data_IF_306937840071
#
_entry.id   IF_306937840071
#
_cell.length_a   1.000
_cell.length_b   1.000
_cell.length_c   1.000
_cell.angle_alpha   90.00
_cell.angle_beta   90.00
_cell.angle_gamma   90.00
#
_symmetry.space_group_name_H-M   'P 1'
#
loop_
_entity.id
_entity.type
_entity.pdbx_description
1 polymer ?
#
# COMPACT_ATOMS: atom_id res chain seq x y z
N UNK A 1 -21.63 24.97 -8.99
CA UNK A 1 -22.95 24.48 -8.12
C UNK A 1 -21.64 23.79 -6.97
N UNK A 2 -21.58 24.51 -5.71
CA UNK A 2 -21.26 23.71 -4.66
C UNK A 2 -21.74 22.30 -3.98
N UNK A 3 -21.94 21.70 -4.44
CA UNK A 3 -23.14 20.52 -3.84
C UNK A 3 -22.17 19.69 -2.38
N UNK A 4 -20.90 19.73 -2.15
CA UNK A 4 -20.39 19.42 -0.76
C UNK A 4 -20.74 20.40 0.17
N UNK A 5 -22.03 20.00 1.24
CA UNK A 5 -21.96 21.11 2.12
C UNK A 5 -20.10 21.24 3.28
N UNK A 6 -19.72 22.31 2.63
CA UNK A 6 -18.57 23.16 3.41
C UNK A 6 -18.61 22.44 5.07
N UNK A 7 -17.84 21.19 5.24
CA UNK A 7 -17.77 20.56 6.21
C UNK A 7 -16.67 22.51 7.14
N UNK A 8 -17.68 23.27 7.58
CA UNK A 8 -17.12 23.66 8.47
C UNK A 8 -16.41 23.42 10.14
N UNK A 9 -14.94 23.40 9.17
CA UNK A 9 -13.98 23.10 10.11
C UNK A 9 -13.51 24.20 10.90
N UNK A 10 -13.96 24.08 11.82
CA UNK A 10 -14.38 25.26 13.21
C UNK A 10 -12.90 25.25 13.50
N UNK A 11 -12.58 26.89 13.86
CA UNK A 11 -11.26 27.02 14.35
C UNK A 11 -10.28 26.17 15.12
N UNK A 12 -11.03 25.16 16.43
CA UNK A 12 -10.79 24.27 16.88
C UNK A 12 -10.19 23.28 16.01
N UNK A 13 -10.18 23.10 14.76
CA UNK A 13 -9.60 21.78 13.98
C UNK A 13 -8.58 22.37 13.49
N UNK A 14 -8.09 23.94 13.33
CA UNK A 14 -7.00 24.12 13.36
C UNK A 14 -6.13 23.78 14.26
N UNK A 15 -6.28 23.90 15.83
CA UNK A 15 -6.29 23.75 17.14
C UNK A 15 -5.32 22.14 16.97
N UNK A 16 -5.94 21.47 16.38
CA UNK A 16 -5.32 20.27 16.18
C UNK A 16 -4.30 19.78 15.10
N UNK A 17 -4.11 20.79 14.08
CA UNK A 17 -2.74 20.42 12.90
C UNK A 17 -3.73 20.35 11.73
N UNK A 18 -4.99 20.47 11.71
CA UNK A 18 -5.52 20.05 10.43
C UNK A 18 -5.31 21.20 9.27
N UNK A 19 -5.46 21.01 8.30
CA UNK A 19 -5.02 22.22 7.15
C UNK A 19 -6.15 23.24 6.68
N UNK A 20 -6.20 23.98 6.25
CA UNK A 20 -7.19 24.93 5.99
C UNK A 20 -7.71 24.62 4.48
N UNK A 21 -9.28 23.78 4.40
CA UNK A 21 -9.60 22.96 3.18
C UNK A 21 -9.91 24.35 2.09
N UNK A 22 -10.10 25.59 2.36
CA UNK A 22 -10.71 26.24 1.85
C UNK A 22 -10.43 26.32 0.12
N UNK A 23 -11.00 26.12 -1.00
CA UNK A 23 -10.68 25.76 -2.31
C UNK A 23 -10.34 24.28 -2.60
N UNK A 24 -9.85 23.28 -1.32
CA UNK A 24 -8.74 22.38 -1.55
C UNK A 24 -9.87 20.61 -1.78
N UNK A 25 -11.39 21.29 -1.10
CA UNK A 25 -11.86 20.06 -0.74
C UNK A 25 -12.12 18.85 -1.86
N UNK A 26 -11.90 19.27 -3.01
CA UNK A 26 -11.90 18.31 -4.01
C UNK A 26 -10.44 17.02 -4.05
N UNK A 27 -9.09 17.99 -3.07
CA UNK A 27 -8.07 16.80 -2.78
C UNK A 27 -7.92 16.19 -1.95
N UNK A 28 -8.49 16.90 -0.96
CA UNK A 28 -8.92 15.82 0.10
C UNK A 28 -10.22 14.50 -0.12
N UNK A 29 -10.97 15.15 -0.90
CA UNK A 29 -12.39 14.03 -1.30
C UNK A 29 -11.74 12.98 -2.12
N UNK A 30 -11.65 13.49 -2.88
CA UNK A 30 -10.83 12.62 -3.95
C UNK A 30 -9.61 11.93 -3.85
N UNK A 31 -8.78 11.61 -3.00
CA UNK A 31 -8.38 10.74 -2.35
C UNK A 31 -9.20 9.96 -1.15
N UNK A 32 -9.91 10.58 -0.50
CA UNK A 32 -10.91 9.71 0.51
C UNK A 32 -11.64 8.72 -0.67
N UNK A 33 -12.04 8.78 -1.81
CA UNK A 33 -12.98 8.30 -2.45
C UNK A 33 -12.73 7.21 -3.20
N UNK A 34 -11.40 7.96 -3.48
CA UNK A 34 -10.62 6.68 -4.13
C UNK A 34 -10.20 5.24 -3.50
N UNK A 35 -9.82 6.01 -2.15
CA UNK A 35 -9.21 4.84 -0.89
C UNK A 35 -10.34 4.13 -0.84
N UNK A 36 -11.41 4.47 -0.87
CA UNK A 36 -12.62 3.72 -0.52
C UNK A 36 -13.02 2.78 -1.22
N UNK A 37 -12.78 3.02 -2.53
CA UNK A 37 -12.31 2.21 -3.60
C UNK A 37 -11.37 0.66 -3.75
N UNK A 38 -10.50 1.56 -3.37
CA UNK A 38 -9.25 0.47 -2.89
C UNK A 38 -9.35 -0.22 -1.75
N UNK A 39 -9.79 0.08 -0.80
CA UNK A 39 -10.29 -0.73 0.53
C UNK A 39 -11.45 -1.48 0.17
N UNK A 40 -12.12 -1.21 -0.43
CA UNK A 40 -13.26 -2.02 -1.35
C UNK A 40 -13.11 -3.55 -1.79
N UNK A 41 -12.02 -3.26 -2.85
CA UNK A 41 -11.94 -4.50 -3.74
C UNK A 41 -9.67 -5.17 -3.15
N UNK A 42 -9.20 -4.37 -2.49
CA UNK A 42 -7.76 -4.99 -1.78
C UNK A 42 -8.01 -6.49 -1.55
N UNK A 43 -8.19 -6.70 0.06
CA UNK A 43 -8.53 -7.75 0.41
C UNK A 43 -9.48 -8.54 -0.27
N UNK A 44 -10.10 -8.24 -1.33
CA UNK A 44 -11.05 -9.55 -2.20
C UNK A 44 -10.79 -9.47 -3.35
N UNK A 45 -9.03 -9.10 -3.66
CA UNK A 45 -8.67 -9.62 -5.23
C UNK A 45 -8.62 -10.82 -5.77
N UNK A 46 -7.64 -11.77 -4.71
CA UNK A 46 -7.97 -12.72 -5.12
C UNK A 46 -9.38 -13.35 -4.86
N UNK A 47 -9.87 -13.60 -3.41
CA UNK A 47 -11.42 -14.25 -2.94
C UNK A 47 -12.46 -13.57 -4.68
N UNK A 48 -12.15 -12.35 -5.15
CA UNK A 48 -13.20 -12.30 -6.45
C UNK A 48 -12.99 -13.01 -7.43
N UNK A 49 -11.84 -13.31 -7.85
CA UNK A 49 -11.29 -14.29 -9.16
C UNK A 49 -11.74 -15.86 -8.87
N UNK A 50 -11.30 -16.52 -7.57
CA UNK A 50 -12.07 -17.21 -7.56
C UNK A 50 -13.48 -17.61 -7.27
N UNK A 51 -14.28 -16.68 -6.76
CA UNK A 51 -15.31 -16.76 -6.61
C UNK A 51 -16.24 -16.90 -8.03
N UNK A 52 -15.47 -15.56 -9.18
CA UNK A 52 -16.70 -15.59 -10.27
C UNK A 52 -15.81 -15.80 -11.52
N UNK A 53 -15.10 -16.67 -11.25
CA UNK A 53 -14.12 -17.34 -12.58
C UNK A 53 -13.77 -19.08 -12.35
N UNK A 54 -13.53 -19.23 -13.64
CA UNK A 54 -12.73 -20.83 -13.12
C UNK A 54 -11.38 -21.10 -13.09
N UNK A 55 -10.51 -19.78 -12.79
CA UNK A 55 -8.78 -19.74 -12.67
C UNK A 55 -8.88 -20.30 -11.66
N UNK A 56 -7.54 -21.51 -11.19
CA UNK A 56 -7.34 -22.27 -10.42
C UNK A 56 -6.25 -20.70 -9.76
N UNK A 57 -6.33 -21.55 -8.35
CA UNK A 57 -5.64 -20.10 -7.40
C UNK A 57 -4.33 -19.76 -7.39
N UNK A 58 -3.40 -20.82 -8.53
CA UNK A 58 -1.87 -20.17 -9.18
C UNK A 58 -1.95 -19.25 -10.21
N UNK A 59 -3.30 -20.09 -10.95
CA UNK A 59 -2.70 -19.08 -12.26
C UNK A 59 -3.39 -17.60 -11.99
N UNK A 60 -4.42 -17.52 -11.23
CA UNK A 60 -4.62 -15.86 -10.32
C UNK A 60 -3.40 -15.37 -10.19
N UNK A 61 -2.72 -16.15 -9.06
CA UNK A 61 -1.69 -15.10 -8.12
C UNK A 61 -0.14 -15.27 -9.21
N UNK A 62 -0.28 -15.91 -10.46
CA UNK A 62 0.69 -15.86 -11.36
C UNK A 62 0.43 -14.56 -12.79
N UNK A 63 -0.70 -14.31 -13.02
CA UNK A 63 -1.55 -13.69 -13.75
C UNK A 63 -1.62 -12.19 -12.70
N UNK A 64 -1.79 -12.16 -11.69
CA UNK A 64 -1.25 -10.80 -11.28
C UNK A 64 0.05 -10.75 -11.11
N UNK A 65 0.85 -11.40 -10.67
CA UNK A 65 2.56 -11.26 -10.69
C UNK A 65 3.25 -10.48 -11.84
N UNK A 66 2.71 -11.32 -13.21
CA UNK A 66 2.86 -10.64 -14.26
C UNK A 66 2.55 -9.08 -14.57
N UNK A 67 0.98 -9.02 -14.28
CA UNK A 67 0.75 -8.01 -14.51
C UNK A 67 1.18 -6.51 -13.65
N UNK A 68 1.52 -7.36 -12.17
CA UNK A 68 2.38 -6.12 -11.63
C UNK A 68 3.67 -5.83 -12.48
N UNK A 69 4.35 -6.59 -12.93
CA UNK A 69 5.61 -5.73 -13.83
C UNK A 69 5.23 -4.55 -14.61
N UNK A 70 3.79 -4.60 -15.17
CA UNK A 70 3.81 -3.68 -15.89
C UNK A 70 3.74 -2.23 -15.12
N UNK A 71 3.75 -2.40 -13.56
CA UNK A 71 3.37 -0.71 -12.86
C UNK A 71 4.92 -0.93 -12.59
N UNK A 72 5.91 -1.52 -12.53
CA UNK A 72 7.50 -0.74 -12.04
C UNK A 72 8.11 -0.10 -13.03
N UNK A 73 7.63 0.35 -14.73
CA UNK A 73 7.93 1.22 -15.29
C UNK A 73 7.21 2.53 -15.03
N UNK A 74 5.91 2.45 -14.66
CA UNK A 74 4.92 3.32 -14.52
C UNK A 74 5.18 4.29 -13.83
N UNK A 75 6.01 4.13 -12.38
CA UNK A 75 6.53 4.72 -11.29
C UNK A 75 7.32 5.77 -11.60
N UNK A 76 8.70 5.16 -12.72
CA UNK A 76 9.93 5.72 -13.43
C UNK A 76 9.29 6.58 -14.11
N UNK A 77 8.45 6.17 -15.28
CA UNK A 77 7.62 7.17 -17.01
C UNK A 77 6.74 8.36 -15.68
N UNK A 78 5.88 8.21 -14.71
CA UNK A 78 5.58 8.81 -13.97
C UNK A 78 5.91 10.57 -13.98
N UNK A 79 7.15 11.05 -13.53
CA UNK A 79 7.84 12.11 -13.93
C UNK A 79 8.00 12.74 -15.09
N UNK A 80 8.36 12.16 -16.39
CA UNK A 80 8.30 12.80 -17.98
C UNK A 80 6.75 13.02 -18.05
N UNK A 81 5.97 11.83 -17.75
CA UNK A 81 4.37 12.22 -17.65
C UNK A 81 3.30 13.33 -17.39
N UNK A 82 4.26 13.49 -15.97
CA UNK A 82 3.45 14.56 -15.06
C UNK A 82 4.29 16.15 -15.98
N UNK A 83 5.49 16.20 -16.15
CA UNK A 83 6.28 17.48 -16.74
C UNK A 83 5.66 17.56 -18.44
N UNK A 84 5.25 17.12 -19.13
CA UNK A 84 4.71 16.78 -19.96
C UNK A 84 3.45 17.22 -20.05
N UNK A 85 2.41 16.66 -19.18
CA UNK A 85 0.94 17.02 -19.20
C UNK A 85 0.35 17.44 -18.05
N UNK A 86 1.62 17.71 -16.89
CA UNK A 86 0.73 17.94 -15.62
C UNK A 86 -0.24 17.25 -15.23
N UNK A 87 0.12 16.95 -13.56
CA UNK A 87 -0.18 16.27 -12.47
C UNK A 87 -1.83 15.95 -12.53
N UNK A 88 -2.89 17.05 -12.89
CA UNK A 88 -4.06 16.76 -13.36
C UNK A 88 -4.32 15.53 -13.90
N UNK A 89 -4.15 16.20 -14.72
CA UNK A 89 -4.03 15.04 -16.53
C UNK A 89 -3.57 13.36 -15.79
N UNK A 90 -2.33 13.41 -15.61
CA UNK A 90 -1.38 12.02 -15.31
C UNK A 90 -2.89 11.69 -14.47
N UNK A 91 -3.13 11.89 -13.50
CA UNK A 91 -4.47 11.42 -12.86
C UNK A 91 -5.60 11.07 -13.03
N UNK A 92 -6.05 12.05 -13.67
CA UNK A 92 -7.13 11.28 -14.46
C UNK A 92 -7.36 10.02 -15.22
N UNK A 93 -5.63 10.01 -16.19
CA UNK A 93 -5.33 9.21 -17.10
C UNK A 93 -4.81 8.16 -16.24
N UNK A 94 -4.77 7.67 -15.15
CA UNK A 94 -4.48 6.67 -14.14
C UNK A 94 -6.00 5.98 -13.92
N UNK A 95 -7.12 7.30 -13.41
CA UNK A 95 -8.14 6.38 -13.14
C UNK A 95 -9.01 6.13 -13.95
N UNK A 96 -9.24 6.91 -15.19
CA UNK A 96 -9.35 6.06 -16.38
C UNK A 96 -8.74 4.94 -16.38
N UNK A 97 -7.40 4.49 -16.57
CA UNK A 97 -7.18 3.11 -16.46
C UNK A 97 -7.90 1.84 -15.40
N UNK A 98 -7.59 2.55 -14.72
CA UNK A 98 -8.13 1.53 -12.94
C UNK A 98 -9.57 1.22 -13.58
N UNK A 99 -10.42 2.22 -14.17
CA UNK A 99 -12.10 2.42 -14.94
C UNK A 99 -12.17 1.22 -15.11
N UNK A 100 -10.92 1.29 -16.75
CA UNK A 100 -11.44 0.05 -17.53
C UNK A 100 -10.56 -1.11 -17.20
N UNK A 101 -9.70 -0.82 -16.19
CA UNK A 101 -9.63 -2.34 -16.02
C UNK A 101 -10.24 -3.12 -15.14
N UNK A 102 -10.95 -2.26 -14.11
CA UNK A 102 -12.33 -2.98 -13.50
C UNK A 102 -13.49 -3.20 -13.72
N UNK A 103 -13.92 -2.40 -15.56
CA UNK A 103 -14.88 -3.20 -15.98
C UNK A 103 -14.50 -4.32 -17.33
N UNK A 104 -12.93 -4.11 -17.51
CA UNK A 104 -12.91 -5.31 -17.57
C UNK A 104 -12.36 -6.88 -16.80
N UNK A 105 -12.59 -6.89 -15.38
CA UNK A 105 -12.39 -7.48 -15.06
C UNK A 105 -13.99 -8.72 -14.74
N UNK A 106 -14.87 -7.78 -15.09
CA UNK A 106 -16.22 -8.49 -15.71
C UNK A 106 -16.32 -9.70 -16.53
N UNK A 107 -15.67 -9.64 -17.39
CA UNK A 107 -15.40 -10.58 -18.90
C UNK A 107 -14.36 -11.68 -18.46
N UNK A 108 -13.46 -11.34 -17.43
CA UNK A 108 -12.05 -12.29 -17.26
C UNK A 108 -12.31 -13.48 -16.80
N UNK A 109 -11.87 -14.30 -18.25
CA UNK A 109 -12.27 -16.01 -18.06
C UNK A 109 -10.79 -16.89 -18.40
N UNK A 110 -9.90 -15.98 -18.80
CA UNK A 110 -8.78 -16.56 -19.17
C UNK A 110 -7.52 -16.10 -18.24
N UNK A 111 -6.32 -16.96 -17.87
CA UNK A 111 -5.20 -16.10 -17.08
C UNK A 111 -4.97 -14.77 -17.95
N UNK A 112 -4.42 -14.88 -19.03
CA UNK A 112 -3.85 -13.70 -20.35
C UNK A 112 -4.87 -12.70 -20.08
N UNK A 113 -6.18 -12.71 -19.98
CA UNK A 113 -7.21 -11.72 -19.90
C UNK A 113 -6.97 -10.76 -18.60
N UNK A 114 -6.79 -11.46 -17.17
CA UNK A 114 -6.65 -11.33 -16.14
C UNK A 114 -5.15 -10.45 -16.04
N UNK A 115 -4.00 -10.58 -17.01
CA UNK A 115 -2.68 -10.66 -16.88
C UNK A 115 -3.25 -8.72 -17.33
N UNK A 116 -3.57 -8.74 -18.38
CA UNK A 116 -3.92 -7.33 -19.28
C UNK A 116 -4.93 -6.41 -18.38
N UNK A 117 -6.19 -6.96 -17.84
CA UNK A 117 -6.95 -5.93 -17.28
C UNK A 117 -6.35 -5.85 -15.33
N UNK A 118 -5.53 -6.33 -14.89
CA UNK A 118 -4.70 -6.51 -14.10
C UNK A 118 -3.35 -5.23 -13.87
N UNK A 119 -2.75 -5.50 -15.62
CA UNK A 119 -1.74 -4.52 -15.62
C UNK A 119 -2.36 -3.21 -16.23
N UNK A 120 -3.38 -2.95 -16.51
CA UNK A 120 -3.88 -1.03 -16.75
C UNK A 120 -3.82 -0.81 -15.14
N UNK A 121 -4.56 -1.52 -14.01
CA UNK A 121 -4.56 -0.87 -12.69
C UNK A 121 -3.28 -0.98 -12.29
N UNK A 122 -2.53 -1.80 -11.94
CA UNK A 122 -1.02 -1.60 -11.64
C UNK A 122 -0.55 -0.62 -12.52
N UNK A 123 -0.22 -0.40 -14.02
CA UNK A 123 0.50 0.95 -14.67
C UNK A 123 -0.71 2.29 -13.59
N UNK A 124 -1.34 1.99 -13.41
CA UNK A 124 -1.78 3.30 -13.12
C UNK A 124 -1.94 3.61 -12.01
N UNK A 125 -1.75 2.68 -10.92
CA UNK A 125 -1.29 3.15 -9.38
C UNK A 125 0.59 2.81 -9.58
N UNK A 126 0.78 2.55 -10.35
CA UNK A 126 2.70 3.16 -10.19
C UNK A 126 3.05 4.47 -10.43
N UNK A 127 2.07 4.71 -11.16
CA UNK A 127 2.15 6.03 -11.92
C UNK A 127 1.51 7.54 -10.85
N UNK A 128 -0.28 6.73 -10.08
CA UNK A 128 -0.84 7.84 -9.21
C UNK A 128 0.23 8.38 -8.08
N UNK A 129 0.92 7.60 -7.83
CA UNK A 129 1.73 8.27 -6.23
C UNK A 129 2.21 9.27 -6.25
N UNK A 130 3.15 9.48 -7.24
CA UNK A 130 4.11 10.29 -7.54
C UNK A 130 3.63 11.40 -8.01
N UNK A 131 2.18 11.20 -9.20
CA UNK A 131 1.91 12.49 -9.87
C UNK A 131 0.50 12.99 -8.48
N UNK A 132 0.28 12.33 -7.53
CA UNK A 132 -0.61 13.04 -6.83
C UNK A 132 -0.09 13.57 -5.56
N UNK A 133 1.35 13.48 -5.66
CA UNK A 133 2.42 14.38 -4.39
C UNK A 133 2.72 15.23 -5.01
N UNK A 134 2.72 15.53 -6.67
CA UNK A 134 2.72 16.55 -7.22
C UNK A 134 1.83 17.54 -7.46
N UNK A 135 0.69 17.07 -7.31
CA UNK A 135 -0.37 18.10 -7.47
C UNK A 135 -0.75 18.74 -5.64
N UNK A 136 -0.51 17.83 -5.13
CA UNK A 136 -0.24 18.78 -3.62
C UNK A 136 0.35 19.58 -3.19
N UNK A 137 1.89 19.71 -3.94
CA UNK A 137 2.93 20.50 -3.96
C UNK A 137 2.64 21.52 -4.90
N UNK A 138 1.40 21.63 -5.89
CA UNK A 138 1.60 22.68 -6.72
C UNK A 138 0.33 23.43 -6.03
N UNK A 139 -0.76 22.56 -5.68
CA UNK A 139 -1.60 23.49 -5.18
C UNK A 139 -1.39 23.90 -3.63
N UNK A 140 -0.50 23.27 -2.70
CA UNK A 140 -0.35 23.98 -1.17
C UNK A 140 1.06 24.33 -1.00
N UNK A 141 1.00 25.70 -0.40
CA UNK A 141 2.47 26.33 -0.01
C UNK A 141 3.04 25.51 1.25
N UNK A 142 4.83 25.47 0.75
CA UNK A 142 5.51 24.89 1.36
C UNK A 142 5.33 24.47 3.01
N UNK A 143 4.78 25.87 3.84
CA UNK A 143 4.40 25.41 4.95
C UNK A 143 3.21 24.43 5.53
N UNK A 144 2.39 24.29 4.29
CA UNK A 144 1.41 23.58 4.78
C UNK A 144 1.23 22.08 4.34
N UNK A 145 2.54 21.76 3.22
CA UNK A 145 2.50 20.21 3.03
C UNK A 145 2.19 19.36 4.02
N UNK A 146 3.21 19.55 5.10
CA UNK A 146 3.19 18.32 5.91
C UNK A 146 2.14 17.72 6.21
N UNK A 147 1.03 18.86 6.62
CA UNK A 147 -0.26 18.99 7.31
C UNK A 147 -1.06 18.50 6.22
N UNK A 148 -0.94 18.62 4.77
CA UNK A 148 -1.88 18.18 3.96
C UNK A 148 -1.07 16.33 3.91
N UNK A 149 -0.36 16.32 3.78
CA UNK A 149 0.20 15.11 3.34
C UNK A 149 -0.39 14.03 4.62
N UNK A 150 -0.20 14.72 5.48
CA UNK A 150 -0.69 14.18 6.80
C UNK A 150 -2.71 13.46 6.78
N UNK A 151 -3.20 15.02 6.50
CA UNK A 151 -4.46 14.74 6.23
C UNK A 151 -5.07 13.69 4.94
N UNK A 152 -4.28 13.92 4.02
CA UNK A 152 -4.08 12.88 2.97
C UNK A 152 -4.05 11.27 3.35
N UNK A 153 -2.97 10.94 3.91
CA UNK A 153 -2.92 9.70 4.68
C UNK A 153 -3.57 9.22 5.19
N UNK A 154 -4.14 10.23 6.43
CA UNK A 154 -5.29 9.71 7.55
C UNK A 154 -6.51 9.61 6.83
N UNK A 155 -7.22 10.81 5.96
CA UNK A 155 -8.43 10.19 5.15
C UNK A 155 -8.00 8.52 4.28
N UNK A 156 -7.03 8.82 3.79
CA UNK A 156 -6.42 7.31 2.77
C UNK A 156 -6.76 6.15 4.12
N UNK A 157 -6.11 5.88 4.98
CA UNK A 157 -6.35 4.90 6.04
C UNK A 157 -7.46 5.18 6.44
N UNK A 158 -8.59 5.59 7.07
CA UNK A 158 -9.61 5.58 7.00
C UNK A 158 -10.67 5.29 6.06
N UNK A 159 -10.62 5.71 5.14
CA UNK A 159 -11.95 5.25 3.74
C UNK A 159 -10.66 3.19 3.49
N UNK A 160 -9.33 3.21 3.32
CA UNK A 160 -9.40 1.72 3.68
C UNK A 160 -10.41 0.64 4.24
N UNK A 161 -10.53 1.33 4.98
CA UNK A 161 -11.24 0.78 6.38
C UNK A 161 -12.30 0.48 6.46
N UNK A 162 -13.06 1.44 5.91
CA UNK A 162 -14.53 1.59 5.83
C UNK A 162 -15.03 0.67 4.40
N UNK A 163 -14.09 0.80 3.61
CA UNK A 163 -14.14 0.43 1.70
C UNK A 163 -14.20 -1.07 2.26
N UNK A 164 -13.16 -1.77 3.01
CA UNK A 164 -13.20 -3.35 3.76
C UNK A 164 -14.72 -3.54 4.16
N UNK A 165 -15.14 -3.16 5.08
CA UNK A 165 -16.24 -3.01 5.59
C UNK A 165 -17.35 -3.40 5.28
N UNK A 166 -17.86 -2.50 4.36
CA UNK A 166 -18.59 -2.30 3.07
C UNK A 166 -18.60 -3.35 2.09
N UNK A 167 -17.30 -3.63 1.70
CA UNK A 167 -17.17 -5.03 1.04
C UNK A 167 -17.48 -6.29 1.34
N UNK A 168 -16.86 -6.65 3.04
CA UNK A 168 -17.41 -7.56 3.38
C UNK A 168 -19.04 -7.77 3.79
N UNK A 169 -19.72 -6.66 3.81
CA UNK A 169 -21.18 -6.23 3.73
C UNK A 169 -21.66 -7.38 2.28
N UNK A 170 -21.19 -6.81 0.96
CA UNK A 170 -21.28 -6.68 -0.08
C UNK A 170 -21.11 -8.22 -0.19
N UNK A 171 -20.06 -9.20 -0.27
CA UNK A 171 -19.34 -10.25 -1.00
C UNK A 171 -20.64 -11.26 -0.05
N UNK A 172 -21.01 -10.97 0.86
CA UNK A 172 -22.25 -11.90 1.39
C UNK A 172 -23.18 -12.45 0.56
N UNK A 173 -23.78 -11.76 -0.53
CA UNK A 173 -24.65 -12.53 -2.04
C UNK A 173 -23.73 -12.79 -2.72
N UNK A 174 -22.90 -13.10 -2.50
CA UNK A 174 -22.10 -14.39 -3.45
C UNK A 174 -22.07 -13.31 -4.70
N UNK A 175 -21.99 -14.44 -5.76
CA UNK A 175 -21.60 -13.26 -7.32
C UNK A 175 -21.80 -11.84 -7.66
N UNK A 176 -23.07 -11.96 -7.05
CA UNK A 176 -23.53 -10.47 -7.47
C UNK A 176 -22.84 -9.58 -6.33
N UNK A 177 -22.56 -10.09 -5.40
CA UNK A 177 -21.89 -8.68 -4.39
C UNK A 177 -20.54 -9.12 -5.19
N UNK A 178 -19.57 -9.63 -5.59
CA UNK A 178 -18.43 -9.82 -5.95
C UNK A 178 -18.45 -8.87 -7.80
N UNK A 179 -19.01 -8.75 -8.28
CA UNK A 179 -19.39 -7.93 -9.34
C UNK A 179 -19.66 -6.75 -8.99
N UNK A 180 -20.58 -6.84 -7.84
CA UNK A 180 -21.16 -5.46 -7.21
C UNK A 180 -19.80 -4.52 -6.64
N UNK A 181 -18.62 -5.33 -6.07
CA UNK A 181 -17.24 -4.67 -6.13
C UNK A 181 -16.55 -3.98 -7.02
N UNK A 182 -16.45 -4.73 -8.73
CA UNK A 182 -15.70 -4.40 -9.70
C UNK A 182 -16.28 -3.13 -10.40
N UNK A 183 -17.94 -3.22 -10.74
CA UNK A 183 -18.70 -1.79 -10.80
C UNK A 183 -18.70 -0.67 -9.75
N UNK A 184 -18.92 -0.75 -8.63
CA UNK A 184 -18.24 0.22 -7.65
C UNK A 184 -17.04 0.50 -7.85
N UNK A 185 -16.29 -0.17 -7.58
CA UNK A 185 -14.77 0.50 -8.00
C UNK A 185 -14.85 1.19 -9.32
N UNK A 186 -15.44 0.48 -10.44
CA UNK A 186 -15.20 1.53 -12.01
C UNK A 186 -15.48 2.62 -12.11
N UNK A 187 -17.38 2.58 -10.68
CA UNK A 187 -17.84 4.49 -10.81
C UNK A 187 -16.91 4.82 -9.96
N UNK A 188 -16.44 4.65 -9.07
CA UNK A 188 -15.49 5.53 -8.15
C UNK A 188 -14.47 6.04 -8.70
N UNK A 189 -13.30 4.76 -9.91
CA UNK A 189 -12.62 5.95 -10.64
C UNK A 189 -12.89 6.89 -11.59
N UNK A 190 -14.14 6.29 -12.36
CA UNK A 190 -14.47 7.61 -13.18
C UNK A 190 -15.00 8.80 -12.50
N UNK A 191 -15.69 8.83 -11.53
CA UNK A 191 -16.15 9.88 -10.60
C UNK A 191 -14.92 10.43 -10.17
N UNK A 192 -13.78 9.75 -9.46
CA UNK A 192 -12.47 10.92 -9.66
C UNK A 192 -12.09 11.47 -10.46
N UNK A 193 -12.29 10.61 -11.49
CA UNK A 193 -11.30 11.43 -12.93
C UNK A 193 -12.20 12.22 -13.41
N UNK A 194 -13.36 12.44 -13.68
CA UNK A 194 -14.20 13.36 -13.69
C UNK A 194 -13.84 14.55 -12.71
N UNK A 195 -14.16 14.31 -11.17
CA UNK A 195 -13.70 15.60 -9.86
C UNK A 195 -13.09 16.32 -10.23
N UNK A 196 -11.60 15.77 -10.94
CA UNK A 196 -10.36 16.67 -11.14
C UNK A 196 -10.12 16.75 -12.63
N UNK A 197 -10.53 16.02 -13.50
CA UNK A 197 -10.58 16.34 -14.60
C UNK A 197 -11.44 18.17 -14.67
N UNK A 198 -12.78 18.28 -14.27
CA UNK A 198 -12.97 19.27 -14.06
C UNK A 198 -13.15 20.43 -13.29
N UNK A 199 -11.66 20.67 -12.33
CA UNK A 199 -11.29 20.99 -11.66
C UNK A 199 -10.38 22.06 -12.19
N UNK A 200 -10.37 23.61 -12.76
CA UNK A 200 -10.01 24.20 -13.41
C UNK A 200 -8.69 24.64 -12.72
N UNK A 201 -9.06 25.09 -11.73
CA UNK A 201 -7.89 25.33 -10.50
C UNK A 201 -6.78 24.73 -10.60
N UNK A 202 -6.91 23.04 -10.15
CA UNK A 202 -5.77 22.53 -10.53
C UNK A 202 -4.87 22.61 -11.59
N UNK A 203 -5.59 22.61 -12.87
CA UNK A 203 -5.34 22.58 -14.26
C UNK A 203 -4.19 23.73 -14.29
N UNK A 204 -5.22 25.12 -13.93
CA UNK A 204 -4.25 26.60 -13.87
C UNK A 204 -2.70 26.62 -13.21
N UNK A 205 -2.66 25.89 -11.91
CA UNK A 205 -1.75 26.06 -11.27
C UNK A 205 -0.86 25.34 -11.30
N UNK A 206 -1.13 23.93 -12.10
CA UNK A 206 -0.01 22.49 -12.65
C UNK A 206 0.72 23.39 -13.53
N UNK A 207 0.03 24.03 -14.54
CA UNK A 207 1.00 24.25 -15.74
C UNK A 207 2.25 25.70 -15.29
N UNK A 208 1.92 26.16 -14.37
CA UNK A 208 2.91 27.34 -13.89
C UNK A 208 4.10 26.91 -13.20
N UNK A 209 4.16 25.43 -12.57
CA UNK A 209 5.54 25.13 -11.81
C UNK A 209 6.30 24.20 -12.73
N UNK A 210 5.70 23.60 -13.40
CA UNK A 210 6.16 22.47 -14.36
C UNK A 210 7.98 22.88 -14.59
N UNK A 211 8.18 24.16 -14.45
CA UNK A 211 9.33 24.65 -15.14
C UNK A 211 10.35 25.03 -14.12
N UNK A 212 10.42 24.61 -12.67
CA UNK A 212 11.75 24.34 -11.81
C UNK A 212 12.39 22.71 -11.67
N UNK A 213 13.18 23.46 -12.79
CA UNK A 213 14.34 22.30 -13.06
C UNK A 213 14.39 21.55 -11.50
N UNK A 214 14.57 20.03 -11.48
CA UNK A 214 15.47 20.06 -10.19
C UNK A 214 16.61 19.77 -10.62
N UNK A 215 17.88 19.57 -8.92
CA UNK A 215 19.29 19.89 -9.53
C UNK A 215 19.18 18.28 -10.16
N UNK A 216 20.03 18.53 -10.99
CA UNK A 216 20.58 16.75 -11.53
C UNK A 216 21.84 16.06 -10.44
N UNK A 217 20.91 15.75 -9.45
CA UNK A 217 22.15 14.90 -9.08
C UNK A 217 22.83 14.02 -9.77
N UNK A 218 24.43 14.30 -8.76
CA UNK A 218 25.45 13.59 -9.57
C UNK A 218 25.82 12.18 -9.12
N UNK A 219 26.14 11.09 -9.12
CA UNK A 219 26.42 10.14 -8.62
C UNK A 219 25.15 8.76 -8.94
N UNK A 220 25.62 7.77 -9.30
CA UNK A 220 25.07 6.55 -9.88
C UNK A 220 24.27 5.77 -8.72
N UNK A 221 23.37 4.75 -9.34
CA UNK A 221 22.67 3.92 -8.14
C UNK A 221 23.94 2.84 -7.76
N UNK A 222 24.80 2.65 -8.61
CA UNK A 222 25.55 1.49 -8.23
C UNK A 222 26.42 1.93 -6.65
N UNK A 223 26.23 3.05 -6.68
CA UNK A 223 27.22 3.68 -5.53
C UNK A 223 26.40 3.58 -4.16
N UNK A 224 24.43 3.58 -4.64
CA UNK A 224 23.58 2.95 -3.20
C UNK A 224 23.49 1.55 -3.15
N UNK A 225 23.72 0.80 -3.93
CA UNK A 225 24.08 -0.28 -3.93
C UNK A 225 25.26 -1.00 -3.29
N UNK A 226 26.64 -0.50 -3.68
CA UNK A 226 27.60 -0.63 -3.05
C UNK A 226 27.49 0.09 -1.13
N UNK A 227 26.44 0.20 -0.60
CA UNK A 227 26.39 0.87 0.87
C UNK A 227 25.94 -0.19 1.60
N UNK A 228 26.71 -1.20 1.96
CA UNK A 228 26.07 -2.22 2.82
C UNK A 228 25.31 -2.51 3.61
N UNK A 229 25.17 -1.29 4.85
CA UNK A 229 23.87 -0.94 5.80
C UNK A 229 23.15 -0.69 4.56
N UNK A 230 23.35 0.18 4.12
CA UNK A 230 21.82 0.19 3.14
C UNK A 230 20.92 -0.65 2.46
N UNK A 231 22.20 -1.45 1.81
CA UNK A 231 21.52 -2.23 1.10
C UNK A 231 21.04 -3.94 2.01
N UNK A 232 21.62 -3.94 3.19
CA UNK A 232 20.88 -4.66 3.94
C UNK A 232 19.78 -4.18 4.57
N UNK A 233 19.23 -2.86 4.73
CA UNK A 233 18.35 -2.62 5.44
C UNK A 233 17.02 -2.77 3.78
N UNK A 234 17.65 -2.59 2.94
CA UNK A 234 16.48 -2.46 1.54
C UNK A 234 16.45 -4.47 0.68
N UNK A 235 17.14 -4.95 1.37
CA UNK A 235 16.60 -5.86 1.52
C UNK A 235 15.86 -6.75 2.90
N UNK A 236 16.41 -6.32 4.29
CA UNK A 236 15.51 -6.45 5.23
C UNK A 236 14.20 -5.88 4.70
N UNK A 237 13.95 -4.68 3.87
CA UNK A 237 12.55 -4.24 3.90
C UNK A 237 11.66 -4.73 2.75
N UNK A 238 12.18 -5.18 2.12
CA UNK A 238 11.78 -6.49 0.76
C UNK A 238 11.07 -7.55 1.28
N UNK A 239 11.46 -8.40 2.79
CA UNK A 239 11.33 -8.97 3.47
C UNK A 239 9.63 -8.73 4.12
N UNK A 240 10.03 -7.60 4.70
CA UNK A 240 9.16 -6.92 5.54
C UNK A 240 7.70 -6.42 4.94
N UNK A 241 8.35 -5.70 3.31
CA UNK A 241 7.26 -5.73 2.62
C UNK A 241 6.20 -6.90 2.21
N UNK A 242 7.35 -7.85 1.97
CA UNK A 242 6.47 -9.11 2.06
C UNK A 242 5.48 -9.66 2.66
N UNK A 243 6.07 -9.52 4.07
CA UNK A 243 4.57 -9.47 5.03
C UNK A 243 3.53 -8.78 5.09
N UNK A 244 3.92 -7.41 4.71
CA UNK A 244 2.77 -6.89 4.74
C UNK A 244 1.61 -7.15 3.36
N UNK A 245 2.12 -7.64 2.58
CA UNK A 245 1.27 -8.45 1.60
C UNK A 245 0.44 -9.16 1.84
N UNK A 246 1.09 -9.85 3.30
CA UNK A 246 0.14 -11.00 3.75
C UNK A 246 -1.00 -11.36 3.97
N UNK A 247 -1.34 -9.53 4.69
CA UNK A 247 -3.05 -9.48 5.02
C UNK A 247 -3.96 -8.66 3.68
N UNK A 248 -3.06 -8.29 2.62
CA UNK A 248 -3.93 -7.78 1.31
C UNK A 248 -3.76 -8.99 0.58
N UNK A 249 -3.26 -9.95 0.42
CA UNK A 249 -3.31 -11.15 -0.44
C UNK A 249 -3.15 -12.91 0.33
N UNK A 250 -2.79 -12.68 0.99
CA UNK A 250 -2.67 -14.30 1.75
C UNK A 250 -3.67 -14.36 2.68
N UNK A 251 -3.92 -13.69 3.89
CA UNK A 251 -5.41 -14.17 4.83
C UNK A 251 -6.48 -14.11 3.41
N UNK A 252 -6.79 -12.98 2.61
CA UNK A 252 -8.05 -13.32 2.06
C UNK A 252 -7.81 -14.55 1.47
N UNK A 253 -7.30 -14.57 0.64
CA UNK A 253 -6.95 -16.20 -0.18
C UNK A 253 -7.13 -17.41 0.70
N UNK A 254 -6.33 -17.37 2.03
CA UNK A 254 -6.45 -18.18 3.19
C UNK A 254 -7.89 -18.45 3.26
N UNK A 255 -8.76 -17.60 3.51
CA UNK A 255 -9.97 -17.45 4.46
C UNK A 255 -10.71 -17.72 2.93
N UNK A 256 -10.72 -17.88 1.59
CA UNK A 256 -11.37 -18.23 0.60
C UNK A 256 -11.61 -20.01 0.78
N UNK A 257 -10.09 -20.17 0.75
CA UNK A 257 -9.75 -21.92 0.40
C UNK A 257 -10.13 -22.33 1.39
N UNK A 258 -10.06 -22.06 3.31
CA UNK A 258 -10.51 -22.91 4.20
C UNK A 258 -11.91 -22.36 4.57
N UNK A 259 -12.26 -21.44 4.41
CA UNK A 259 -13.35 -21.08 5.29
C UNK A 259 -14.28 -20.05 4.06
N UNK A 260 -14.77 -20.68 3.13
CA UNK A 260 -15.67 -20.13 1.84
C UNK A 260 -16.95 -19.99 2.36
N UNK A 261 -17.45 -20.58 3.53
CA UNK A 261 -18.70 -19.43 4.03
C UNK A 261 -18.48 -18.49 5.15
N UNK A 262 -17.64 -18.22 5.35
CA UNK A 262 -17.11 -16.20 6.21
C UNK A 262 -16.61 -15.47 4.69
N UNK A 263 -17.28 -15.61 4.04
CA UNK A 263 -17.23 -14.44 2.95
C UNK A 263 -16.83 -13.14 3.35
N UNK A 264 -17.43 -12.87 4.39
CA UNK A 264 -16.95 -11.13 4.87
C UNK A 264 -15.70 -11.20 5.94
N UNK A 265 -14.81 -12.33 6.45
CA UNK A 265 -14.11 -12.39 7.17
C UNK A 265 -12.97 -11.82 7.05
N UNK A 266 -12.13 -11.55 5.65
CA UNK A 266 -11.45 -10.80 4.62
C UNK A 266 -11.33 -9.12 5.46
N UNK A 267 -12.84 -8.46 4.95
CA UNK A 267 -13.14 -7.47 5.16
C UNK A 267 -12.74 -7.26 6.59
N UNK A 268 -13.29 -8.03 7.22
CA UNK A 268 -13.49 -7.77 8.91
C UNK A 268 -12.27 -7.87 9.04
N UNK A 269 -11.42 -8.92 9.07
CA UNK A 269 -9.84 -8.93 9.83
C UNK A 269 -8.78 -7.15 8.89
N UNK A 270 -9.34 -6.87 7.77
CA UNK A 270 -8.21 -5.92 7.26
C UNK A 270 -9.10 -4.35 7.90
N UNK A 271 -10.16 -4.65 7.92
CA UNK A 271 -11.18 -3.22 8.60
C UNK A 271 -10.41 -2.97 10.29
N UNK A 272 -10.12 -4.52 11.13
CA UNK A 272 -9.45 -4.25 11.97
C UNK A 272 -8.02 -3.67 12.40
N UNK A 273 -7.40 -4.15 11.30
CA UNK A 273 -6.45 -3.78 10.95
C UNK A 273 -6.05 -2.35 10.89
N UNK A 274 -6.94 -1.69 10.15
CA UNK A 274 -6.90 -0.30 9.82
C UNK A 274 -7.49 0.70 10.76
N UNK A 275 -8.45 -0.47 11.86
CA UNK A 275 -8.73 0.57 12.67
C UNK A 275 -7.22 0.83 14.12
N UNK A 276 -7.12 -0.26 14.35
CA UNK A 276 -5.59 -0.49 15.34
C UNK A 276 -4.73 0.56 14.66
N UNK A 277 -4.18 0.54 13.16
CA UNK A 277 -3.32 1.72 12.81
C UNK A 277 -3.67 2.89 12.94
N UNK A 278 -4.72 3.15 12.83
CA UNK A 278 -5.23 4.89 12.96
C UNK A 278 -5.65 5.58 14.58
N UNK A 279 -5.49 3.83 15.13
CA UNK A 279 -5.86 4.43 16.69
C UNK A 279 -4.36 4.11 17.55
N UNK A 280 -3.38 3.49 16.97
CA UNK A 280 -2.35 2.83 17.51
C UNK A 280 -1.20 3.59 17.37
N UNK A 281 -1.25 4.54 15.65
CA UNK A 281 0.06 5.18 15.58
C UNK A 281 1.07 6.30 16.30
N UNK A 282 -0.28 6.95 16.59
CA UNK A 282 0.55 8.41 17.30
C UNK A 282 1.35 7.76 18.44
N UNK A 283 1.02 7.22 19.38
CA UNK A 283 1.61 6.61 20.71
C UNK A 283 2.81 5.74 20.58
N UNK A 284 2.56 5.60 19.34
CA UNK A 284 3.77 4.02 18.48
C UNK A 284 5.09 5.25 17.89
N UNK A 285 4.61 5.70 17.01
CA UNK A 285 5.75 6.36 16.66
C UNK A 285 6.25 7.44 17.90
N UNK A 286 5.39 7.74 18.77
CA UNK A 286 6.37 8.72 19.72
C UNK A 286 7.37 7.83 21.22
N UNK A 287 7.12 6.47 20.87
CA UNK A 287 7.69 5.43 21.88
C UNK A 287 8.76 4.89 20.80
N UNK A 288 8.40 4.93 19.65
CA UNK A 288 9.83 4.71 18.50
C UNK A 288 10.82 5.50 18.53
N UNK A 289 10.39 6.81 18.37
CA UNK A 289 11.21 8.16 18.16
C UNK A 289 12.91 7.73 19.35
N UNK A 290 12.44 7.42 20.22
CA UNK A 290 13.73 7.16 21.66
C UNK A 290 14.33 6.12 21.38
N UNK A 291 13.85 4.93 20.44
CA UNK A 291 14.52 4.06 20.74
C UNK A 291 15.81 3.52 19.17
N UNK A 292 16.49 2.82 19.18
CA UNK A 292 17.11 2.51 17.70
C UNK A 292 16.84 1.90 17.32
N UNK A 293 16.65 2.14 15.80
CA UNK A 293 15.57 1.54 14.51
C UNK A 293 16.00 0.60 14.39
N UNK A 294 17.11 -0.19 14.45
CA UNK A 294 17.29 -1.20 14.21
C UNK A 294 16.47 -2.51 15.26
N UNK A 295 16.85 -1.91 16.40
CA UNK A 295 16.12 -2.40 17.35
C UNK A 295 14.81 -2.97 17.56
N UNK A 296 13.86 -1.69 17.38
CA UNK A 296 12.55 -1.32 16.82
C UNK A 296 12.53 -2.81 15.31
N UNK A 297 12.70 -2.52 14.54
CA UNK A 297 12.52 -3.15 13.32
C UNK A 297 12.81 -4.57 13.40
N UNK A 298 13.94 -5.59 14.24
CA UNK A 298 13.92 -6.22 14.73
C UNK A 298 12.87 -7.02 15.52
N UNK A 299 12.53 -5.96 16.76
CA UNK A 299 11.26 -6.37 17.77
C UNK A 299 9.63 -6.64 16.32
N UNK A 300 9.86 -5.71 15.17
CA UNK A 300 8.92 -6.21 14.51
C UNK A 300 8.86 -7.37 13.40
N UNK A 301 10.09 -7.72 13.29
CA UNK A 301 10.41 -9.26 12.85
C UNK A 301 10.41 -10.15 13.71
N UNK A 302 10.51 -10.30 14.70
CA UNK A 302 10.20 -11.00 15.99
C UNK A 302 8.03 -11.17 15.80
N UNK A 303 7.50 -9.71 16.31
CA UNK A 303 6.14 -10.12 16.49
C UNK A 303 5.48 -10.34 14.97
N UNK A 304 5.78 -10.37 13.76
CA UNK A 304 5.23 -10.61 12.47
C UNK A 304 5.63 -12.73 12.52
N UNK A 305 6.59 -13.04 12.83
CA UNK A 305 7.10 -14.06 13.13
C UNK A 305 5.78 -14.47 13.72
N UNK A 306 5.79 -14.65 14.92
CA UNK A 306 4.64 -14.84 15.92
C UNK A 306 3.50 -14.76 15.34
N UNK A 307 3.14 -13.65 14.49
CA UNK A 307 1.40 -13.60 13.69
C UNK A 307 1.42 -14.37 13.05
N UNK A 308 2.29 -14.66 11.64
CA UNK A 308 2.35 -16.34 11.07
C UNK A 308 2.34 -17.42 11.73
N UNK A 309 2.91 -17.58 13.28
CA UNK A 309 2.95 -18.78 14.13
C UNK A 309 1.36 -18.73 14.22
N UNK A 310 0.87 -17.75 14.80
CA UNK A 310 -0.78 -17.63 15.15
C UNK A 310 -1.93 -17.64 14.24
N UNK A 311 -1.46 -17.18 13.17
CA UNK A 311 -2.51 -16.92 12.00
C UNK A 311 -2.22 -18.75 11.16
N UNK A 312 -1.32 -19.33 11.19
CA UNK A 312 -1.14 -21.08 11.02
C UNK A 312 -1.59 -21.70 11.74
N UNK A 313 -1.94 -21.45 13.28
CA UNK A 313 -2.15 -22.21 13.60
C UNK A 313 -3.34 -22.31 13.57
N UNK A 314 -4.56 -21.30 12.86
CA UNK A 314 -6.03 -21.70 12.67
C UNK A 314 -6.34 -22.30 11.62
N UNK A 315 -5.15 -22.74 10.37
CA UNK A 315 -5.09 -23.87 9.46
C UNK A 315 -5.52 -25.19 10.02
N UNK A 316 -5.07 -25.22 11.80
CA UNK A 316 -5.41 -27.03 12.04
C UNK A 316 -6.49 -26.87 13.08
N UNK A 317 -7.24 -26.15 13.37
CA UNK A 317 -8.18 -25.45 14.45
C UNK A 317 -9.56 -25.58 13.79
N UNK A 318 -10.72 -26.14 14.59
CA UNK A 318 -11.98 -26.40 14.17
C UNK A 318 -12.66 -24.66 14.00
N UNK A 319 -13.86 -24.21 13.12
CA UNK A 319 -14.08 -22.82 13.00
C UNK A 319 -13.71 -21.79 14.33
N UNK A 320 -14.47 -22.14 14.89
CA UNK A 320 -14.77 -21.10 16.08
C UNK A 320 -13.15 -20.98 16.77
N UNK A 321 -12.27 -21.68 17.34
CA UNK A 321 -11.10 -21.45 17.26
C UNK A 321 -10.01 -20.83 16.36
N UNK A 322 -10.38 -21.46 15.17
CA UNK A 322 -9.80 -20.98 14.31
C UNK A 322 -10.32 -19.02 13.68
N UNK A 323 -10.89 -18.55 13.61
CA UNK A 323 -11.44 -17.56 13.99
C UNK A 323 -11.34 -16.33 15.23
N UNK A 324 -10.95 -17.23 15.84
CA UNK A 324 -10.51 -16.61 17.69
C UNK A 324 -8.99 -15.90 16.99
N UNK A 325 -7.96 -16.94 16.59
CA UNK A 325 -6.30 -17.07 15.73
C UNK A 325 -6.10 -16.54 14.84
N UNK A 326 -7.24 -16.14 14.04
CA UNK A 326 -7.45 -15.03 12.77
C UNK A 326 -7.09 -13.85 13.31
N UNK A 327 -7.79 -13.28 14.20
CA UNK A 327 -8.30 -12.00 14.76
C UNK A 327 -7.20 -11.66 15.95
N UNK A 328 -6.91 -12.63 16.84
CA UNK A 328 -5.34 -12.68 17.70
C UNK A 328 -4.07 -12.29 16.45
N UNK A 329 -3.85 -13.37 15.95
CA UNK A 329 -3.29 -12.92 14.90
C UNK A 329 -3.02 -11.88 13.84
N UNK A 330 -3.93 -11.16 13.68
CA UNK A 330 -4.11 -10.04 12.87
C UNK A 330 -3.75 -8.60 13.77
N UNK A 331 -3.75 -8.76 15.57
CA UNK A 331 -3.77 -7.70 16.27
C UNK A 331 -2.11 -7.65 16.24
N UNK A 332 -1.76 -8.64 16.53
CA UNK A 332 -0.12 -8.92 16.64
C UNK A 332 0.60 -8.92 15.23
N UNK A 333 -0.19 -9.64 14.15
CA UNK A 333 0.64 -8.63 13.14
C UNK A 333 0.24 -7.14 12.71
N UNK A 334 -0.35 -6.47 13.05
CA UNK A 334 -0.39 -4.80 12.97
C UNK A 334 0.35 -4.21 14.18
N UNK A 335 0.73 -4.98 14.97
CA UNK A 335 1.67 -4.43 16.36
C UNK A 335 3.44 -3.97 15.35
N UNK A 336 3.19 -5.30 14.76
CA UNK A 336 4.44 -5.94 13.92
C UNK A 336 4.65 -4.34 12.79
N UNK A 337 3.71 -3.85 12.23
CA UNK A 337 3.13 -2.87 11.02
C UNK A 337 3.50 -1.67 11.42
N UNK A 338 2.84 -1.23 12.52
CA UNK A 338 2.86 0.13 13.30
C UNK A 338 4.13 0.41 13.70
N UNK A 339 5.65 -0.35 14.04
CA UNK A 339 6.52 -0.44 14.49
C UNK A 339 6.95 0.04 13.15
N UNK A 340 7.38 -0.93 12.17
CA UNK A 340 8.43 -0.91 10.96
C UNK A 340 7.84 0.23 10.10
N UNK A 341 6.82 0.83 9.81
CA UNK A 341 6.21 1.53 8.80
C UNK A 341 6.95 3.05 8.44
N UNK A 342 7.06 3.54 9.84
CA UNK A 342 7.50 4.66 10.19
C UNK A 342 9.43 4.48 10.61
N UNK A 343 9.80 3.16 11.25
CA UNK A 343 10.90 3.38 11.26
C UNK A 343 11.73 2.97 10.50
N UNK A 344 11.33 2.02 9.52
CA UNK A 344 12.08 1.68 8.10
C UNK A 344 12.13 3.15 7.12
N UNK A 345 11.46 3.58 7.04
CA UNK A 345 11.54 5.28 5.95
C UNK A 345 12.39 5.54 6.98
N UNK A 346 12.13 5.73 8.63
CA UNK A 346 13.53 6.95 9.07
C UNK A 346 14.61 6.15 9.09
N UNK A 347 14.94 5.48 9.15
CA UNK A 347 16.64 4.50 9.28
C UNK A 347 16.68 4.41 7.59
N UNK A 348 15.76 4.65 6.59
CA UNK A 348 16.84 4.82 5.32
C UNK A 348 17.10 6.35 4.97
N UNK A 349 16.12 7.63 5.20
CA UNK A 349 16.40 8.46 5.41
C UNK A 349 17.77 9.05 6.01
N UNK A 350 17.93 8.28 7.63
CA UNK A 350 19.26 8.26 8.34
C UNK A 350 20.57 8.13 8.04
N UNK A 351 20.49 6.89 6.87
CA UNK A 351 21.71 5.77 6.07
C UNK A 351 21.63 6.98 4.93
N UNK A 352 20.73 7.59 4.43
CA UNK A 352 21.09 8.40 3.73
C UNK A 352 22.16 9.20 3.43
N UNK A 353 22.91 10.12 2.38
CA UNK A 353 23.73 11.16 2.06
C UNK A 353 22.47 12.23 1.28
N UNK A 354 23.27 13.70 2.15
CA UNK A 354 22.41 14.10 1.82
C UNK A 354 21.95 14.75 0.11
N UNK A 355 23.12 14.61 -0.34
CA UNK A 355 22.98 14.86 -2.13
C UNK A 355 22.54 13.58 -2.50
N UNK A 356 22.27 12.53 -2.21
CA UNK A 356 22.15 11.21 -2.53
C UNK A 356 20.81 10.43 -2.09
N UNK A 357 19.89 11.67 -1.17
CA UNK A 357 19.01 11.09 -0.37
C UNK A 357 17.68 10.29 -1.15
N UNK A 358 17.05 11.59 -2.35
CA UNK A 358 16.64 10.59 -2.99
C UNK A 358 16.53 9.42 -3.75
N UNK A 359 17.79 9.25 -3.89
CA UNK A 359 18.17 7.79 -4.79
C UNK A 359 17.93 6.58 -3.50
N UNK A 360 18.35 6.84 -2.65
CA UNK A 360 18.44 6.21 -1.57
C UNK A 360 16.66 5.91 -1.10
N UNK A 361 16.27 6.92 -1.24
CA UNK A 361 14.48 6.67 -0.40
C UNK A 361 14.07 5.69 -2.04
N UNK A 362 14.37 6.02 -3.26
CA UNK A 362 14.18 5.91 -4.03
C UNK A 362 14.30 4.00 -4.14
N UNK A 363 15.53 3.75 -4.08
CA UNK A 363 15.44 2.26 -3.95
C UNK A 363 15.45 1.79 -2.75
N UNK A 364 14.64 2.09 -1.63
CA UNK A 364 14.15 1.80 -0.32
C UNK A 364 12.79 1.47 -1.12
N UNK A 365 11.86 2.04 -1.73
CA UNK A 365 10.87 2.26 -2.05
C UNK A 365 10.19 1.07 -3.22
N UNK A 366 11.59 0.93 -4.22
CA UNK A 366 11.62 -0.53 -5.32
C UNK A 366 10.99 -1.88 -4.36
N UNK A 367 11.50 -1.75 -2.80
CA UNK A 367 10.99 -3.03 -2.47
C UNK A 367 9.71 -3.16 -2.00
N UNK A 368 8.73 -2.24 -2.59
CA UNK A 368 7.42 -2.18 -2.53
C UNK A 368 7.21 -2.58 -3.72
N UNK A 369 7.61 -2.50 -4.88
CA UNK A 369 7.69 -2.45 -6.09
C UNK A 369 7.99 -4.44 -6.30
N UNK A 370 8.75 -4.89 -5.72
CA UNK A 370 9.19 -6.02 -5.94
C UNK A 370 8.49 -7.19 -5.12
N UNK A 371 8.11 -6.67 -3.94
CA UNK A 371 6.86 -7.42 -3.47
C UNK A 371 5.63 -7.73 -3.86
N UNK A 372 5.29 -6.23 -4.74
CA UNK A 372 4.19 -6.54 -5.49
C UNK A 372 3.79 -7.47 -6.34
N UNK A 373 5.21 -7.77 -7.33
CA UNK A 373 5.35 -8.98 -8.34
C UNK A 373 5.24 -10.33 -7.58
N UNK A 374 6.39 -10.55 -6.29
CA UNK A 374 6.56 -11.81 -5.81
C UNK A 374 5.08 -12.12 -5.01
N UNK A 375 4.55 -11.57 -4.11
CA UNK A 375 3.46 -11.73 -3.40
C UNK A 375 3.07 -12.76 -3.79
N UNK A 376 2.00 -12.35 -4.78
CA UNK A 376 0.98 -12.71 -5.36
C UNK A 376 1.13 -14.33 -5.99
N UNK A 377 2.13 -14.19 -6.77
CA UNK A 377 2.55 -16.01 -7.02
C UNK A 377 3.08 -17.06 -6.00
N UNK A 378 3.95 -16.17 -5.05
CA UNK A 378 4.64 -16.55 -3.73
C UNK A 378 3.20 -17.08 -3.02
N UNK A 379 2.66 -16.46 -2.76
CA UNK A 379 1.36 -16.72 -1.65
C UNK A 379 0.30 -17.61 -2.45
N UNK A 380 0.11 -17.87 -3.55
CA UNK A 380 -0.87 -18.48 -4.27
C UNK A 380 -0.26 -19.91 -4.47
N UNK A 381 0.82 -20.34 -4.90
CA UNK A 381 1.51 -21.13 -5.27
C UNK A 381 1.95 -21.97 -3.78
N UNK A 382 2.11 -21.13 -2.31
CA UNK A 382 2.54 -22.24 -1.31
C UNK A 382 0.93 -22.33 -1.11
N UNK A 383 -0.14 -21.92 -1.06
CA UNK A 383 -1.57 -22.01 -0.52
C UNK A 383 -2.02 -23.30 -0.99
N UNK A 384 -1.62 -23.25 -2.72
CA UNK A 384 -1.81 -24.67 -3.49
C UNK A 384 -1.47 -25.54 -2.90
N UNK A 385 -0.28 -26.10 -2.22
CA UNK A 385 0.03 -27.23 -1.99
C UNK A 385 -0.52 -27.60 -0.13
N UNK A 386 -0.85 -26.58 0.41
CA UNK A 386 -2.33 -26.63 1.11
C UNK A 386 -1.81 -25.92 2.37
N UNK A 387 -3.32 -24.95 3.32
CA UNK A 387 -3.12 -24.17 4.19
C UNK A 387 -2.21 -23.69 4.73
N UNK A 388 -1.25 -24.87 5.38
CA UNK A 388 -0.53 -24.43 6.49
C UNK A 388 1.08 -24.23 5.78
N UNK A 389 1.26 -24.17 4.81
CA UNK A 389 2.88 -24.31 3.81
C UNK A 389 3.01 -22.61 3.71
N UNK A 390 2.08 -21.47 3.34
CA UNK A 390 2.81 -19.76 3.99
C UNK A 390 3.04 -20.04 4.39
N UNK A 391 2.83 -20.09 6.04
CA UNK A 391 3.04 -19.43 7.08
C UNK A 391 4.65 -19.96 7.52
N UNK A 392 5.48 -21.14 7.49
CA UNK A 392 6.74 -21.11 7.98
C UNK A 392 7.61 -20.40 6.96
N UNK A 393 7.02 -20.52 5.53
CA UNK A 393 8.13 -19.26 4.41
C UNK A 393 7.70 -18.13 5.09
N UNK A 394 7.11 -17.40 5.40
CA UNK A 394 6.55 -16.34 5.66
C UNK A 394 7.82 -15.88 6.95
N UNK A 395 7.99 -16.83 7.96
CA UNK A 395 8.68 -16.97 9.25
C UNK A 395 9.81 -16.95 9.53
N UNK A 396 9.99 -17.50 7.98
CA UNK A 396 11.81 -17.64 7.40
C UNK A 396 11.91 -16.20 6.68
N UNK A 397 10.94 -15.81 6.42
CA UNK A 397 11.30 -14.33 6.00
C UNK A 397 12.05 -13.76 6.81
N UNK A 398 10.68 -13.35 7.80
CA UNK A 398 10.78 -12.56 8.88
C UNK A 398 12.37 -12.76 9.71
N UNK A 399 13.04 -14.24 10.04
CA UNK A 399 14.22 -14.39 10.27
C UNK A 399 15.08 -13.56 9.39
N UNK A 400 15.09 -14.15 8.09
CA UNK A 400 15.99 -13.22 7.29
C UNK A 400 15.87 -11.97 7.92
N UNK A 401 15.04 -10.90 7.39
CA UNK A 401 14.76 -9.43 7.57
C UNK A 401 15.52 -9.38 9.07
N UNK A 402 14.88 -9.56 10.59
CA UNK A 402 15.97 -9.82 11.46
C UNK A 402 17.31 -9.75 11.38
N UNK A 403 18.03 -10.85 10.73
CA UNK A 403 19.60 -11.02 10.36
C UNK A 403 20.27 -9.88 9.40
N UNK A 404 19.21 -9.47 7.89
CA UNK A 404 19.48 -8.65 8.01
C UNK A 404 19.72 -7.06 8.80
N UNK A 405 18.85 -6.82 9.37
CA UNK A 405 18.61 -5.38 10.18
C UNK A 405 20.01 -5.55 11.21
N UNK A 406 20.21 -6.44 11.88
CA UNK A 406 21.45 -6.96 12.55
C UNK A 406 22.97 -6.86 11.86
N UNK A 407 22.68 -7.28 10.82
CA UNK A 407 23.87 -6.64 9.90
C UNK A 407 24.19 -5.59 9.57
N UNK A 408 22.86 -4.68 9.18
CA UNK A 408 23.20 -2.99 9.07
C UNK A 408 23.75 -2.68 9.95
N UNK A 409 23.14 -2.31 11.08
CA UNK A 409 24.01 -2.23 12.38
C UNK A 409 24.92 -2.61 12.38
N UNK A 410 25.96 -3.36 13.03
CA UNK A 410 27.18 -4.03 13.12
C UNK A 410 28.17 -3.15 11.81
N UNK A 411 27.80 -2.76 10.78
CA UNK A 411 28.29 -2.14 9.97
C UNK A 411 28.64 -0.78 9.87
N UNK A 412 26.85 0.29 10.52
CA UNK A 412 26.95 1.21 11.05
C UNK A 412 28.21 1.94 12.34
N UNK A 413 27.91 0.92 13.19
CA UNK A 413 28.51 1.20 14.33
C UNK A 413 30.45 1.18 13.97
N UNK A 414 30.86 0.54 13.04
CA UNK A 414 32.49 0.26 12.49
C UNK A 414 32.77 1.32 12.04
N UNK A 415 31.72 2.32 11.04
CA UNK A 415 31.90 3.49 10.20
C UNK A 415 32.28 4.50 11.73
N UNK A 416 31.49 4.79 12.23
CA UNK A 416 31.34 5.65 13.41
C UNK A 416 32.72 5.61 14.33
N UNK A 417 33.14 4.76 14.64
CA UNK A 417 34.32 3.99 15.38
C UNK A 417 35.79 4.32 14.74
N UNK A 418 35.43 4.04 13.39
CA UNK A 418 36.49 4.75 12.61
C UNK A 418 37.11 5.82 11.54
N UNK A 419 35.76 6.95 12.21
CA UNK A 419 35.33 8.07 11.55
C UNK A 419 36.44 9.29 12.81
N UNK A 420 36.12 8.65 14.05
CA UNK A 420 36.33 9.45 15.64
C UNK A 420 37.96 8.89 15.91
#
# INVERSE_FOLDING_TARGET
MDILPAVVISRSAERFGFPRLRGLGRLAGSAGVESLGSGMFLPFTIPYFLAVTDLGLVAIGTALSIAALAGVPAGVLSGPLVDRFGAPAVIVGCNLLRCLGFVSYLWVETPWQLVLAAALIYWADGAWLPAQGTLVVSLVGIEQQPRWFGLIRSARNASLGVGAMIAAAVVGFGDIGYHALAVTNAVIYLFVALLIGTWPKAHALAGRRAAVARPRATGGYLRVLRDRPFTLLVVANAFFVVAVYAIILLVPAFVGVTMPAHAWLPGALYTVNTVLVVVAQPPVVRWTEKRAETGVLRLASVLWAVSFLVLGASALLPPPAALVMLFLGIVVFTSAELLFAPTSSAFAARLAPEEMRGRYLGVHQMSWGVAMVVAPVLFTSLLARGAVWPWPVLVACCAVAWLAVGGARAHGTRRESAAA
#
